data_IF_919299041722
#
_entry.id   IF_919299041722
#
_cell.length_a   1.000
_cell.length_b   1.000
_cell.length_c   1.000
_cell.angle_alpha   90.00
_cell.angle_beta   90.00
_cell.angle_gamma   90.00
#
_symmetry.space_group_name_H-M   'P 1'
#
loop_
_entity.id
_entity.type
_entity.pdbx_description
1 polymer ?
#
# COMPACT_ATOMS: atom_id res chain seq x y z
N UNK A 1 7.64 -34.80 -32.42
CA UNK A 1 6.71 -34.27 -32.24
C UNK A 1 7.26 -34.09 -30.37
N UNK A 2 7.48 -32.51 -29.87
CA UNK A 2 6.97 -32.12 -28.57
C UNK A 2 7.71 -32.89 -27.54
N UNK A 3 8.70 -32.24 -26.95
CA UNK A 3 9.58 -32.78 -26.05
C UNK A 3 8.88 -31.59 -24.66
N UNK A 4 8.96 -32.52 -23.66
CA UNK A 4 8.16 -32.21 -22.14
C UNK A 4 7.91 -31.23 -21.51
N UNK A 5 6.77 -31.10 -21.75
CA UNK A 5 6.59 -29.47 -20.69
C UNK A 5 6.01 -30.36 -19.38
N UNK A 6 7.05 -30.28 -18.95
CA UNK A 6 6.91 -30.29 -16.86
C UNK A 6 6.63 -29.06 -16.93
N UNK A 7 4.83 -28.61 -17.14
CA UNK A 7 4.22 -27.76 -16.07
C UNK A 7 3.42 -28.21 -15.15
N UNK A 8 3.72 -27.51 -13.98
CA UNK A 8 3.02 -27.92 -12.62
C UNK A 8 1.50 -27.82 -12.87
N UNK A 9 0.75 -28.30 -12.08
CA UNK A 9 -0.40 -27.78 -11.77
C UNK A 9 -0.78 -26.38 -11.89
N UNK A 10 -0.09 -25.57 -11.66
CA UNK A 10 -0.22 -23.83 -11.80
C UNK A 10 1.09 -23.11 -12.58
N UNK A 11 1.02 -22.19 -13.08
CA UNK A 11 1.57 -21.54 -13.77
C UNK A 11 3.20 -20.78 -13.70
N UNK A 12 4.18 -21.22 -14.02
CA UNK A 12 5.58 -20.75 -13.78
C UNK A 12 6.35 -22.00 -13.64
N UNK A 13 7.55 -21.80 -14.16
CA UNK A 13 8.73 -23.11 -14.34
C UNK A 13 9.97 -22.89 -13.36
N UNK A 14 8.84 -22.57 -11.98
CA UNK A 14 9.88 -22.47 -10.72
C UNK A 14 9.93 -24.13 -10.01
N UNK A 15 10.42 -23.95 -8.68
CA UNK A 15 10.96 -25.50 -7.67
C UNK A 15 9.62 -25.18 -7.08
N UNK A 16 8.85 -24.46 -6.97
CA UNK A 16 7.29 -24.42 -6.57
C UNK A 16 6.26 -24.77 -7.32
N UNK A 17 6.67 -25.00 -8.31
CA UNK A 17 5.20 -24.97 -9.58
C UNK A 17 4.23 -25.86 -9.56
N UNK A 18 3.89 -27.02 -8.13
CA UNK A 18 3.21 -27.55 -7.70
C UNK A 18 2.63 -27.41 -6.69
N UNK A 19 2.44 -26.02 -6.09
CA UNK A 19 2.04 -25.20 -5.47
C UNK A 19 1.30 -24.07 -5.64
N UNK A 20 -0.05 -23.96 -5.44
CA UNK A 20 -0.88 -22.92 -5.80
C UNK A 20 -0.44 -21.49 -5.42
N UNK A 21 -0.02 -20.82 -6.24
CA UNK A 21 0.74 -19.41 -6.27
C UNK A 21 0.43 -18.92 -4.95
N UNK A 22 -0.48 -18.93 -3.69
CA UNK A 22 -0.54 -18.46 -2.50
C UNK A 22 0.18 -18.88 -1.48
N UNK A 23 0.49 -19.96 -1.84
CA UNK A 23 1.67 -21.10 -0.62
C UNK A 23 2.78 -20.94 -1.36
N UNK A 24 2.98 -20.50 -2.45
CA UNK A 24 4.36 -19.91 -3.12
C UNK A 24 5.16 -19.41 -2.15
N UNK A 25 6.41 -19.59 -1.58
CA UNK A 25 7.48 -18.59 -1.28
C UNK A 25 7.87 -17.16 -1.73
N UNK A 26 7.69 -17.40 -2.91
CA UNK A 26 7.60 -15.79 -3.63
C UNK A 26 6.02 -14.87 -3.69
N UNK A 27 5.09 -15.77 -3.15
CA UNK A 27 4.29 -15.17 -3.12
C UNK A 27 3.79 -14.61 -1.47
N UNK A 28 3.98 -15.24 -0.47
CA UNK A 28 3.96 -14.90 0.67
C UNK A 28 5.31 -13.95 1.43
N UNK A 29 6.73 -13.99 0.71
CA UNK A 29 7.37 -13.48 1.35
C UNK A 29 7.81 -12.29 0.10
N UNK A 30 7.68 -12.75 -1.64
CA UNK A 30 8.06 -11.73 -2.60
C UNK A 30 7.60 -10.52 -2.37
N UNK A 31 8.00 -9.97 -3.18
CA UNK A 31 6.94 -8.25 -3.72
C UNK A 31 5.67 -8.29 -3.67
N UNK A 32 4.96 -9.30 -4.22
CA UNK A 32 3.67 -9.45 -4.20
C UNK A 32 2.33 -8.84 -2.91
N UNK A 33 2.94 -10.18 -1.72
CA UNK A 33 1.73 -9.76 -0.54
C UNK A 33 2.50 -8.59 0.29
N UNK A 34 3.76 -8.18 0.68
CA UNK A 34 3.92 -6.73 1.22
C UNK A 34 3.26 -5.90 0.83
N UNK A 35 2.53 -5.68 -0.58
CA UNK A 35 1.66 -4.65 -1.18
C UNK A 35 0.18 -4.92 -0.93
N UNK A 36 -0.25 -6.57 -1.40
CA UNK A 36 -1.28 -6.75 -1.12
C UNK A 36 -2.25 -6.91 0.25
N UNK A 37 -1.24 -6.60 1.78
CA UNK A 37 -1.72 -6.36 2.85
C UNK A 37 -1.36 -5.10 3.09
N UNK A 38 -0.94 -4.47 2.68
CA UNK A 38 -1.22 -2.75 2.71
C UNK A 38 -2.01 -2.11 1.34
N UNK A 39 -1.96 -2.76 0.46
CA UNK A 39 -2.76 -2.24 -0.77
C UNK A 39 -4.00 -2.17 -0.98
N UNK A 40 -4.47 -3.01 0.12
CA UNK A 40 -6.09 -3.31 0.22
C UNK A 40 -6.89 -2.64 1.08
N UNK A 41 -5.74 -1.37 1.72
CA UNK A 41 -6.60 -0.56 2.71
C UNK A 41 -5.85 0.93 2.36
N UNK A 42 -6.43 1.26 0.49
CA UNK A 42 -6.03 2.66 0.50
C UNK A 42 -6.90 2.89 -0.73
N UNK A 43 -7.97 2.77 -0.71
CA UNK A 43 -9.53 3.71 -1.11
C UNK A 43 -9.37 4.54 -0.30
N UNK A 44 -9.38 5.91 -0.74
CA UNK A 44 -9.38 7.32 0.78
C UNK A 44 -11.12 7.23 1.04
N UNK A 45 -12.02 6.25 0.69
CA UNK A 45 -13.44 6.28 1.15
C UNK A 45 -14.00 4.66 1.71
N UNK A 46 -12.98 4.30 2.22
CA UNK A 46 -13.30 2.92 3.26
C UNK A 46 -14.48 3.85 4.28
N UNK A 47 -15.60 2.86 4.54
CA UNK A 47 -16.63 3.30 5.65
C UNK A 47 -15.86 3.62 6.73
N UNK A 48 -15.60 4.76 7.43
CA UNK A 48 -15.08 5.17 8.48
C UNK A 48 -16.07 4.78 9.78
N UNK A 49 -15.59 3.68 10.54
CA UNK A 49 -15.97 2.60 12.06
C UNK A 49 -16.93 4.35 12.76
N UNK A 50 -16.36 5.40 12.66
CA UNK A 50 -16.95 6.48 13.39
C UNK A 50 -18.28 7.26 13.25
N UNK A 51 -19.11 8.02 14.19
CA UNK A 51 -20.16 8.65 14.14
C UNK A 51 -19.59 9.91 13.30
N UNK A 52 -20.94 10.41 12.30
CA UNK A 52 -20.54 11.19 11.15
C UNK A 52 -19.92 12.61 12.28
N UNK A 53 -20.30 12.99 13.50
CA UNK A 53 -19.88 13.80 13.77
C UNK A 53 -18.60 13.79 14.55
N UNK A 54 -18.05 12.27 14.82
CA UNK A 54 -16.54 11.94 15.54
C UNK A 54 -15.61 12.55 14.33
N UNK A 55 -15.95 11.55 12.70
CA UNK A 55 -15.80 11.87 11.55
C UNK A 55 -15.16 13.47 11.11
N UNK A 56 -16.19 14.00 11.31
CA UNK A 56 -16.16 15.80 11.46
C UNK A 56 -14.94 16.14 12.26
N UNK A 57 -15.03 16.10 13.37
CA UNK A 57 -14.05 16.54 14.50
C UNK A 57 -12.91 15.95 13.86
N UNK A 58 -12.79 14.86 13.83
CA UNK A 58 -11.27 13.79 13.90
C UNK A 58 -10.56 14.97 12.23
N UNK A 59 -11.47 14.92 11.28
CA UNK A 59 -11.04 15.73 9.90
C UNK A 59 -10.64 17.15 10.07
N UNK A 60 -11.63 17.97 10.73
CA UNK A 60 -11.22 19.30 11.51
C UNK A 60 -9.75 19.41 12.13
N UNK A 61 -9.37 18.34 13.18
CA UNK A 61 -8.14 18.47 14.15
C UNK A 61 -6.82 17.81 12.85
N UNK A 62 -7.03 17.04 12.18
CA UNK A 62 -6.42 16.72 11.01
C UNK A 62 -5.88 17.74 9.79
N UNK A 63 -6.96 18.68 9.34
CA UNK A 63 -6.99 20.10 8.76
C UNK A 63 -6.18 20.79 9.01
N UNK A 64 -6.28 21.24 10.40
CA UNK A 64 -6.00 22.17 11.83
C UNK A 64 -3.76 22.17 11.73
N UNK A 65 -3.86 20.77 11.81
CA UNK A 65 -2.65 19.85 11.80
C UNK A 65 -1.65 19.93 10.84
N UNK A 66 -2.28 19.80 9.53
CA UNK A 66 -1.55 19.99 8.37
C UNK A 66 -1.30 20.98 7.78
N UNK A 67 -2.44 21.80 8.16
CA UNK A 67 -1.96 23.83 7.96
C UNK A 67 -0.92 24.30 8.61
N UNK A 68 -0.98 23.93 9.87
CA UNK A 68 0.50 24.09 10.35
C UNK A 68 1.93 23.54 10.01
N UNK A 69 1.80 22.34 9.74
CA UNK A 69 2.63 21.52 9.13
C UNK A 69 3.03 22.50 7.64
N UNK A 70 2.28 22.88 6.47
CA UNK A 70 2.01 23.69 5.73
C UNK A 70 2.88 24.91 6.18
N UNK A 71 2.93 25.49 6.84
CA UNK A 71 3.75 27.36 7.23
C UNK A 71 4.66 26.57 7.59
N UNK A 72 5.19 26.05 8.79
CA UNK A 72 6.68 25.67 8.25
C UNK A 72 7.41 25.36 8.03
N UNK A 73 6.82 24.54 6.49
CA UNK A 73 7.55 23.57 5.73
C UNK A 73 7.81 25.49 4.72
N UNK A 74 6.83 26.47 4.44
CA UNK A 74 6.76 27.49 3.74
C UNK A 74 7.78 28.27 4.29
N UNK A 75 7.45 28.51 5.86
CA UNK A 75 8.80 29.35 6.73
C UNK A 75 10.28 28.95 6.07
N UNK A 76 10.46 27.70 6.23
CA UNK A 76 11.85 26.72 5.44
C UNK A 76 12.13 27.16 4.64
N UNK A 77 11.10 27.25 3.18
CA UNK A 77 11.80 27.30 2.04
C UNK A 77 11.75 28.96 1.61
N UNK A 78 11.06 30.16 2.41
CA UNK A 78 11.41 30.93 2.58
C UNK A 78 12.50 31.42 2.68
N UNK A 79 13.33 30.90 3.96
CA UNK A 79 14.65 30.78 4.30
C UNK A 79 15.66 30.27 3.67
N UNK A 80 15.44 29.11 3.04
CA UNK A 80 16.24 28.50 1.91
C UNK A 80 16.32 29.24 0.80
N UNK A 81 15.35 30.02 0.10
CA UNK A 81 14.97 30.88 -1.02
C UNK A 81 15.78 31.80 -1.28
N UNK A 82 16.28 32.41 0.25
CA UNK A 82 16.60 33.81 0.69
C UNK A 82 18.37 34.12 0.34
N UNK A 83 18.64 32.61 0.91
CA UNK A 83 20.40 32.41 1.02
C UNK A 83 20.54 32.28 -0.90
#
# INVERSE_FOLDING_TARGET
MAWGKRFGTYPGNGPWSNLPPWERPGWKYGRGWCWQGYGRVAWPYSESPLSKEEEIRYLEEQKKYLEDSLKEIDERLKVLKKQ
#
